data_IF_731939558830
#
_entry.id   IF_731939558830
#
_cell.length_a   1.000
_cell.length_b   1.000
_cell.length_c   1.000
_cell.angle_alpha   90.00
_cell.angle_beta   90.00
_cell.angle_gamma   90.00
#
_symmetry.space_group_name_H-M   'P 1'
#
loop_
_entity.id
_entity.type
_entity.pdbx_description
1 polymer ?
#
# COMPACT_ATOMS: atom_id res chain seq x y z
N UNK A 1 19.08 -34.78 14.86
CA UNK A 1 19.64 -33.28 14.39
C UNK A 1 18.74 -32.88 13.64
N UNK A 2 18.69 -33.73 12.51
CA UNK A 2 17.91 -33.49 10.82
C UNK A 2 16.85 -32.95 11.20
N UNK A 3 15.96 -33.83 12.07
CA UNK A 3 14.38 -33.58 12.17
C UNK A 3 13.43 -32.86 12.60
N UNK A 4 14.75 -32.61 13.83
CA UNK A 4 14.65 -31.26 14.65
C UNK A 4 14.29 -29.57 13.92
N UNK A 5 15.20 -29.84 13.32
CA UNK A 5 15.65 -28.55 11.66
C UNK A 5 14.70 -28.50 10.86
N UNK A 6 13.97 -29.62 10.31
CA UNK A 6 12.78 -29.35 9.63
C UNK A 6 11.40 -28.55 10.38
N UNK A 7 11.48 -28.97 11.44
CA UNK A 7 9.80 -28.34 12.48
C UNK A 7 10.35 -26.93 12.79
N UNK A 8 11.11 -27.08 12.87
CA UNK A 8 11.37 -25.50 13.16
C UNK A 8 11.18 -24.22 12.30
N UNK A 9 12.19 -24.97 11.04
CA UNK A 9 11.62 -23.83 9.82
C UNK A 9 10.57 -24.01 9.13
N UNK A 10 9.37 -25.65 9.21
CA UNK A 10 8.29 -25.04 9.12
C UNK A 10 7.19 -24.12 9.99
N UNK A 11 7.57 -24.10 11.16
CA UNK A 11 6.90 -23.27 12.32
C UNK A 11 7.26 -21.85 11.95
N UNK A 12 8.34 -21.36 11.62
CA UNK A 12 8.43 -19.90 10.86
C UNK A 12 7.99 -19.73 9.33
N UNK A 13 7.38 -20.25 8.66
CA UNK A 13 7.09 -20.24 7.39
C UNK A 13 5.61 -19.78 8.29
N UNK A 14 4.97 -20.08 9.27
CA UNK A 14 3.56 -19.54 9.19
C UNK A 14 3.05 -18.14 9.75
N UNK A 15 4.17 -16.96 10.15
CA UNK A 15 3.78 -15.86 10.33
C UNK A 15 3.24 -15.19 9.32
N UNK A 16 2.38 -15.37 8.51
CA UNK A 16 1.69 -14.94 7.64
C UNK A 16 0.74 -13.55 8.89
N UNK A 17 1.28 -12.52 8.35
CA UNK A 17 1.20 -11.08 9.43
C UNK A 17 -0.11 -10.94 8.84
N UNK A 18 -1.09 -11.37 9.87
CA UNK A 18 -2.55 -10.67 9.07
C UNK A 18 -2.60 -9.10 8.86
N UNK A 19 -2.75 -8.69 7.83
CA UNK A 19 -2.73 -7.25 7.47
C UNK A 19 -4.05 -6.52 7.09
N UNK A 20 -4.57 -5.93 7.22
CA UNK A 20 -5.78 -5.41 6.91
C UNK A 20 -5.86 -3.89 6.68
N UNK A 21 -6.67 -3.41 5.51
CA UNK A 21 -6.92 -2.39 4.77
C UNK A 21 -8.46 -2.21 4.33
N UNK A 22 -8.43 -0.71 4.72
CA UNK A 22 -9.71 -0.33 4.28
C UNK A 22 -9.96 -0.14 2.71
N UNK A 23 -8.87 0.08 1.87
CA UNK A 23 -9.04 0.49 0.94
C UNK A 23 -9.00 1.93 0.58
N UNK A 24 -9.20 2.42 -0.86
CA UNK A 24 -9.18 3.99 -0.70
C UNK A 24 -10.47 4.17 -0.78
N UNK A 25 -10.66 5.16 0.03
CA UNK A 25 -12.19 5.52 0.56
C UNK A 25 -12.11 7.18 0.09
N UNK A 26 -13.12 7.43 -0.59
CA UNK A 26 -13.49 8.55 -1.19
C UNK A 26 -14.43 9.48 0.50
N UNK A 27 -14.17 10.72 0.45
CA UNK A 27 -14.40 11.64 1.62
C UNK A 27 -15.75 12.68 0.73
N UNK A 28 -16.51 12.45 0.87
CA UNK A 28 -18.03 13.26 -0.41
C UNK A 28 -17.64 14.84 0.62
N UNK A 29 -17.75 16.02 -0.35
CA UNK A 29 -17.67 16.85 0.00
C UNK A 29 -16.79 17.34 -0.03
N UNK A 30 -15.41 16.82 0.25
CA UNK A 30 -14.21 17.44 0.36
C UNK A 30 -12.75 16.95 -0.55
N UNK A 31 -13.19 16.53 -1.96
CA UNK A 31 -12.02 16.12 -2.75
C UNK A 31 -11.57 15.08 -2.02
N UNK A 32 -11.21 14.77 -1.22
CA UNK A 32 -10.42 14.10 -0.19
C UNK A 32 -10.31 12.55 -0.47
N UNK A 33 -9.05 11.48 -0.39
CA UNK A 33 -9.29 10.17 0.22
C UNK A 33 -8.91 10.22 1.19
N UNK A 34 -8.91 8.70 2.07
CA UNK A 34 -8.20 8.28 2.71
C UNK A 34 -7.94 6.80 2.54
N UNK A 35 -6.83 6.32 3.38
CA UNK A 35 -6.88 4.66 3.20
C UNK A 35 -5.96 4.21 4.54
N UNK A 36 -6.46 3.23 5.58
CA UNK A 36 -5.87 2.84 6.44
C UNK A 36 -5.90 1.23 6.03
N UNK A 37 -4.30 1.11 6.41
CA UNK A 37 -3.63 0.41 6.37
C UNK A 37 -3.32 -0.71 8.04
N UNK A 38 -3.32 -1.58 8.56
CA UNK A 38 -2.93 -2.16 10.02
C UNK A 38 -2.05 -3.58 9.89
N UNK A 39 -0.88 -3.67 10.46
CA UNK A 39 -0.03 -4.78 10.89
C UNK A 39 -0.53 -5.06 12.11
N UNK A 40 0.24 -5.91 12.36
CA UNK A 40 0.33 -6.25 14.03
C UNK A 40 0.97 -5.34 14.84
N UNK A 41 2.15 -4.17 14.28
CA UNK A 41 2.58 -3.61 15.16
C UNK A 41 2.36 -2.06 14.90
N UNK A 42 1.42 -1.77 14.22
CA UNK A 42 1.02 -0.28 13.77
C UNK A 42 0.21 0.02 12.69
N UNK A 43 0.17 1.40 12.29
CA UNK A 43 -1.12 1.57 11.67
C UNK A 43 -0.43 2.51 10.42
N UNK A 44 -0.64 2.04 9.28
CA UNK A 44 -0.45 3.60 8.50
C UNK A 44 -1.76 4.05 7.56
N UNK A 45 -1.92 5.46 7.43
CA UNK A 45 -2.73 5.84 6.92
C UNK A 45 -2.00 7.06 5.82
N UNK A 46 -2.75 7.16 4.91
CA UNK A 46 -2.39 7.50 3.64
C UNK A 46 -3.66 8.76 3.34
N UNK A 47 -3.30 10.15 3.27
CA UNK A 47 -4.50 10.98 3.44
C UNK A 47 -4.09 11.38 1.79
N UNK A 48 -5.08 11.88 0.78
CA UNK A 48 -4.83 12.86 -0.32
C UNK A 48 -6.37 13.54 -0.71
N UNK A 49 -5.46 15.23 -0.80
CA UNK A 49 -6.34 15.87 -1.23
C UNK A 49 -6.12 17.20 -1.68
N UNK A 50 -6.26 18.39 -1.61
CA UNK A 50 -5.72 19.29 -2.58
C UNK A 50 -4.49 20.37 -2.17
N UNK A 51 -3.68 20.70 -2.29
CA UNK A 51 -2.29 20.77 -2.07
C UNK A 51 -1.97 22.27 -1.17
N UNK A 52 -3.18 22.27 -1.34
CA UNK A 52 -3.01 24.14 -0.64
C UNK A 52 -4.21 24.19 0.47
N UNK A 53 -4.65 22.90 1.25
CA UNK A 53 -5.27 22.56 2.51
C UNK A 53 -4.88 21.62 3.87
N UNK A 54 -5.93 22.44 4.80
CA UNK A 54 -5.76 21.73 5.69
C UNK A 54 -6.65 20.50 5.76
N UNK A 55 -6.10 19.13 5.99
CA UNK A 55 -7.32 17.85 6.12
C UNK A 55 -6.73 17.43 7.62
N UNK A 56 -8.22 16.86 7.64
CA UNK A 56 -8.15 16.49 9.08
C UNK A 56 -9.03 15.07 9.12
N UNK A 57 -8.59 13.96 9.82
CA UNK A 57 -9.44 12.36 10.05
C UNK A 57 -9.21 12.52 11.55
N UNK A 58 -11.05 12.19 12.05
CA UNK A 58 -10.94 11.78 13.55
C UNK A 58 -11.75 10.85 13.78
N UNK A 59 -11.37 9.81 15.29
CA UNK A 59 -12.04 8.77 15.53
C UNK A 59 -12.69 8.75 16.87
N UNK A 60 -13.00 8.03 17.37
CA UNK A 60 -14.05 7.40 18.45
C UNK A 60 -14.89 8.07 18.70
N UNK A 61 -15.68 9.90 18.02
CA UNK A 61 -17.07 9.86 18.58
C UNK A 61 -17.69 10.43 16.96
N UNK A 62 -18.71 10.80 17.24
CA UNK A 62 -19.70 11.34 15.99
C UNK A 62 -19.01 13.12 16.11
N UNK A 63 -18.50 13.27 15.02
CA UNK A 63 -17.67 14.68 14.98
C UNK A 63 -16.77 15.17 16.06
N UNK A 64 -16.45 16.43 16.36
CA UNK A 64 -15.60 17.07 17.21
C UNK A 64 -15.78 17.16 18.65
N UNK A 65 -16.64 15.67 19.05
CA UNK A 65 -17.02 15.78 20.40
C UNK A 65 -15.91 16.08 21.42
N UNK A 66 -16.14 16.09 22.65
CA UNK A 66 -14.88 15.95 23.76
C UNK A 66 -14.47 14.09 24.12
N UNK A 67 -13.40 14.81 23.83
CA UNK A 67 -12.81 12.79 23.89
C UNK A 67 -12.39 12.12 22.29
N UNK A 68 -12.53 12.95 21.70
CA UNK A 68 -12.12 12.72 20.27
C UNK A 68 -10.54 12.23 20.01
N UNK A 69 -10.50 11.52 19.15
CA UNK A 69 -8.86 11.96 19.01
C UNK A 69 -8.78 12.04 17.40
N UNK A 70 -7.95 12.97 16.29
CA UNK A 70 -7.93 12.63 15.43
C UNK A 70 -6.35 13.25 14.75
N UNK A 71 -6.37 13.44 13.72
CA UNK A 71 -4.78 13.52 13.23
C UNK A 71 -5.10 14.64 11.69
N UNK A 72 -4.62 15.51 12.22
CA UNK A 72 -4.66 16.72 11.05
C UNK A 72 -3.33 17.53 10.32
N UNK A 73 -3.45 17.21 9.05
CA UNK A 73 -2.55 17.81 8.21
C UNK A 73 -2.49 19.42 8.43
N UNK A 74 -1.47 20.15 8.86
CA UNK A 74 -1.96 21.64 9.01
C UNK A 74 -0.30 22.01 8.62
N UNK A 75 0.13 23.08 8.86
CA UNK A 75 1.59 24.03 8.83
C UNK A 75 1.82 23.83 9.69
N UNK A 76 1.61 23.52 11.07
CA UNK A 76 2.62 23.14 11.79
C UNK A 76 3.13 21.47 11.58
N UNK A 77 3.90 21.42 12.59
CA UNK A 77 4.83 20.02 12.66
C UNK A 77 3.81 18.79 13.67
N UNK A 78 2.65 19.36 14.18
CA UNK A 78 1.90 18.53 14.88
C UNK A 78 0.66 18.00 14.00
N UNK A 79 0.92 16.82 14.34
CA UNK A 79 -0.24 15.80 13.37
C UNK A 79 -1.22 15.35 14.31
N UNK A 80 -1.23 15.05 15.80
CA UNK A 80 -1.94 14.36 16.53
C UNK A 80 -2.71 15.35 17.23
N UNK A 81 -4.21 15.17 17.49
CA UNK A 81 -5.04 16.51 17.63
C UNK A 81 -6.24 15.60 18.88
N UNK A 82 -6.15 16.28 20.06
CA UNK A 82 -7.44 15.72 21.40
C UNK A 82 -8.48 17.46 20.61
N UNK A 83 -9.85 16.94 20.80
CA UNK A 83 -11.05 17.37 20.90
C UNK A 83 -11.52 17.38 21.94
N UNK A 84 -11.99 19.08 22.06
CA UNK A 84 -12.70 19.14 23.54
C UNK A 84 -14.24 19.56 23.35
N UNK A 85 -14.75 19.65 21.91
CA UNK A 85 -16.43 20.12 21.71
C UNK A 85 -16.16 20.96 21.04
N UNK A 86 -17.55 21.13 20.32
CA UNK A 86 -17.56 22.60 19.66
C UNK A 86 -18.29 23.43 20.55
N UNK A 87 -17.46 24.79 20.64
CA UNK A 87 -16.49 25.36 19.36
C UNK A 87 -15.14 25.13 19.32
N UNK A 88 -15.10 24.56 20.06
CA UNK A 88 -13.00 24.67 20.29
C UNK A 88 -12.65 24.32 19.35
N UNK A 89 -11.69 25.09 19.19
CA UNK A 89 -10.50 24.80 17.93
C UNK A 89 -9.59 23.16 18.76
N UNK A 90 -9.55 22.58 18.04
CA UNK A 90 -8.73 21.21 18.42
C UNK A 90 -7.25 21.59 18.64
N UNK A 91 -6.65 20.84 19.96
CA UNK A 91 -5.70 21.16 20.49
C UNK A 91 -4.50 20.32 20.37
N UNK A 92 -3.24 20.43 19.81
CA UNK A 92 -2.40 19.41 19.80
C UNK A 92 -2.18 18.72 20.92
N UNK A 93 -1.74 17.62 21.05
CA UNK A 93 -0.99 16.52 21.71
C UNK A 93 0.13 17.08 22.32
N UNK A 94 0.22 16.56 23.49
CA UNK A 94 1.36 17.17 23.93
C UNK A 94 2.32 15.90 23.45
N UNK A 95 1.86 14.76 23.22
CA UNK A 95 2.89 13.30 23.06
C UNK A 95 2.39 13.01 21.37
N UNK A 96 3.16 13.19 20.18
CA UNK A 96 2.53 13.38 19.26
C UNK A 96 3.21 11.75 18.52
N UNK A 97 1.98 11.09 18.77
CA UNK A 97 1.65 9.83 18.27
C UNK A 97 1.67 9.07 16.85
N UNK A 98 1.18 9.97 16.50
CA UNK A 98 1.56 10.05 14.51
C UNK A 98 2.47 10.74 13.84
N UNK A 99 3.20 9.91 13.44
CA UNK A 99 4.81 9.91 12.57
C UNK A 99 4.26 10.09 11.37
N UNK A 100 4.46 11.48 10.30
CA UNK A 100 4.53 11.96 9.18
C UNK A 100 5.85 11.19 8.69
N UNK A 101 5.30 10.13 7.64
CA UNK A 101 6.61 9.45 7.07
C UNK A 101 6.84 10.03 5.19
N UNK A 102 5.45 10.70 4.75
CA UNK A 102 5.83 11.11 3.41
C UNK A 102 4.92 12.18 3.09
N UNK A 103 5.30 12.92 2.55
CA UNK A 103 4.43 14.50 2.34
C UNK A 103 4.90 14.90 0.59
N UNK A 104 3.97 14.15 -0.09
CA UNK A 104 4.54 14.63 -1.91
C UNK A 104 3.21 15.40 -2.52
N UNK A 105 3.42 16.24 -3.53
CA UNK A 105 2.53 17.23 -4.00
C UNK A 105 3.18 16.53 -6.13
N UNK A 106 1.92 16.50 -6.00
CA UNK A 106 1.52 16.38 -7.63
C UNK A 106 0.74 17.02 -8.36
N UNK A 107 0.95 17.91 -9.24
CA UNK A 107 -0.20 18.45 -9.47
C UNK A 107 -0.80 20.04 -8.09
N UNK A 108 -2.37 19.65 -8.34
CA UNK A 108 -2.67 20.20 -7.63
C UNK A 108 -3.71 19.36 -6.08
N UNK A 109 -2.60 18.27 -6.04
CA UNK A 109 -2.88 16.67 -5.13
C UNK A 109 -1.62 16.71 -4.19
N UNK A 110 -1.89 16.75 -2.99
CA UNK A 110 -1.25 16.32 -1.51
C UNK A 110 -1.45 15.43 -1.22
N UNK A 111 -0.44 14.64 -0.88
CA UNK A 111 -0.86 12.96 -0.57
C UNK A 111 0.43 12.96 0.62
N UNK A 112 -0.65 12.21 2.28
CA UNK A 112 0.46 12.39 3.06
C UNK A 112 0.02 11.21 3.92
N UNK A 113 1.36 10.30 4.12
CA UNK A 113 1.70 9.25 4.89
C UNK A 113 1.80 9.35 6.35
N UNK A 114 1.38 8.83 7.11
CA UNK A 114 1.45 8.84 8.35
C UNK A 114 1.52 7.64 8.94
N UNK A 115 2.50 7.39 10.16
CA UNK A 115 2.11 5.78 10.97
C UNK A 115 2.59 6.28 12.21
N UNK A 116 1.65 5.64 13.24
CA UNK A 116 1.57 5.12 14.79
C UNK A 116 1.76 3.73 14.88
N UNK A 117 1.64 3.60 16.28
CA UNK A 117 1.29 2.30 16.79
C UNK A 117 0.02 2.16 16.73
N UNK A 118 -0.75 0.67 17.23
CA UNK A 118 -2.12 0.66 17.05
C UNK A 118 -3.23 1.29 18.07
N UNK A 119 -1.97 1.06 19.07
CA UNK A 119 -3.53 2.00 20.83
C UNK A 119 -2.82 3.11 20.37
N UNK A 120 -2.02 3.75 19.69
CA UNK A 120 -1.77 5.11 20.08
C UNK A 120 -1.12 5.50 21.35
N UNK A 121 -1.26 6.56 21.72
CA UNK A 121 -0.72 6.89 23.04
C UNK A 121 -1.90 6.98 24.07
N UNK A 122 -1.72 7.88 25.24
CA UNK A 122 -2.82 7.98 26.05
C UNK A 122 -3.68 8.79 25.87
N UNK A 123 -5.27 8.21 25.57
CA UNK A 123 -6.20 9.15 25.36
C UNK A 123 -6.70 8.84 23.65
N UNK A 124 -5.52 8.26 22.88
CA UNK A 124 -5.95 7.93 21.83
C UNK A 124 -6.65 6.89 21.16
N UNK A 125 -7.35 6.89 20.42
CA UNK A 125 -8.61 5.94 19.67
C UNK A 125 -7.74 4.63 19.32
N UNK A 126 -7.80 3.85 19.81
CA UNK A 126 -7.09 2.37 19.13
C UNK A 126 -7.05 1.55 18.19
N UNK A 127 -6.50 1.68 17.20
CA UNK A 127 -7.04 1.13 15.71
C UNK A 127 -6.57 -0.23 15.98
N UNK A 128 -7.47 -1.51 15.89
CA UNK A 128 -7.26 -2.91 15.85
C UNK A 128 -7.03 -3.23 14.36
N UNK A 129 -5.92 -4.16 14.58
CA UNK A 129 -5.27 -5.28 13.07
C UNK A 129 -6.10 -6.21 12.99
N UNK A 130 -7.56 -5.90 12.62
CA UNK A 130 -8.88 -6.81 12.76
C UNK A 130 -9.63 -6.92 11.26
N UNK A 131 -10.82 -7.60 11.03
CA UNK A 131 -11.46 -7.02 10.05
C UNK A 131 -12.90 -6.19 10.61
N UNK A 132 -13.00 -5.38 10.42
CA UNK A 132 -14.20 -4.45 11.07
C UNK A 132 -14.54 -3.47 10.49
N UNK A 133 -15.35 -2.54 11.15
CA UNK A 133 -15.92 -1.52 10.54
C UNK A 133 -15.01 -0.33 11.75
N UNK A 134 -14.46 0.99 11.16
CA UNK A 134 -14.08 2.05 11.79
C UNK A 134 -14.69 3.39 11.33
N UNK A 135 -15.24 3.83 12.49
CA UNK A 135 -16.27 5.30 11.48
C UNK A 135 -15.19 6.37 11.74
N UNK A 136 -15.39 7.47 11.17
CA UNK A 136 -14.34 8.00 11.14
C UNK A 136 -15.24 9.77 10.55
N UNK A 137 -14.99 10.62 11.62
CA UNK A 137 -15.13 12.20 10.58
C UNK A 137 -14.29 12.95 10.02
N UNK A 138 -14.40 13.78 9.17
CA UNK A 138 -13.23 14.23 8.11
C UNK A 138 -13.38 15.56 8.15
N UNK A 139 -12.41 16.44 7.53
CA UNK A 139 -12.46 18.05 7.32
C UNK A 139 -11.59 18.20 6.50
N UNK A 140 -11.60 19.39 5.56
CA UNK A 140 -11.26 20.49 5.19
C UNK A 140 -11.45 21.99 4.95
N UNK A 141 -10.42 22.60 5.08
CA UNK A 141 -9.92 23.91 4.90
C UNK A 141 -9.53 24.75 3.87
N UNK A 142 -9.69 25.35 2.84
CA UNK A 142 -9.35 25.60 1.62
C UNK A 142 -8.24 26.54 1.67
N UNK A 143 -7.59 27.39 0.97
CA UNK A 143 -7.13 28.42 0.46
C UNK A 143 -5.91 28.43 1.86
N UNK A 144 -5.16 27.74 2.26
CA UNK A 144 -3.99 27.32 3.12
C UNK A 144 -3.74 25.84 3.64
N UNK A 145 -2.95 25.56 4.64
CA UNK A 145 -2.33 24.46 5.47
C UNK A 145 -2.72 25.28 6.90
N UNK A 146 -2.84 26.37 7.32
CA UNK A 146 -2.71 26.24 8.62
C UNK A 146 -4.39 26.12 9.48
N UNK A 147 -4.08 25.38 10.20
CA UNK A 147 -5.04 24.48 11.28
C UNK A 147 -6.62 26.13 11.35
N UNK A 148 -7.37 25.90 11.39
CA UNK A 148 -8.62 27.06 11.14
C UNK A 148 -9.79 26.18 10.98
N UNK A 149 -11.11 26.88 10.49
CA UNK A 149 -12.27 26.60 10.12
C UNK A 149 -12.42 25.50 8.33
N UNK A 150 -12.84 24.88 8.89
CA UNK A 150 -13.06 23.68 7.68
C UNK A 150 -14.36 24.31 6.33
N UNK A 151 -14.42 25.20 5.77
CA UNK A 151 -14.81 25.82 4.73
C UNK A 151 -14.89 25.17 3.33
N UNK A 152 -14.24 24.35 3.36
CA UNK A 152 -14.19 23.03 1.90
C UNK A 152 -14.84 21.75 2.38
N UNK A 153 -15.77 22.14 3.23
CA UNK A 153 -16.68 20.41 3.64
C UNK A 153 -15.59 19.52 4.92
N UNK A 154 -17.09 18.98 5.17
CA UNK A 154 -16.49 17.83 6.72
C UNK A 154 -17.56 17.06 6.02
N UNK A 155 -17.68 16.07 7.17
CA UNK A 155 -18.60 14.83 6.88
C UNK A 155 -18.09 13.38 7.86
N UNK A 156 -18.72 12.52 7.66
CA UNK A 156 -18.46 10.97 8.52
C UNK A 156 -18.38 9.85 7.11
N UNK A 157 -17.68 8.83 7.17
CA UNK A 157 -17.67 8.06 6.78
C UNK A 157 -17.53 6.79 7.94
N UNK A 158 -17.16 5.95 6.70
CA UNK A 158 -16.88 4.33 7.21
C UNK A 158 -16.02 3.57 6.98
N UNK A 159 -14.62 3.45 7.30
CA UNK A 159 -13.83 2.81 7.17
C UNK A 159 -14.24 0.82 7.34
N UNK A 160 -14.17 0.36 6.28
CA UNK A 160 -14.41 -1.58 6.53
C UNK A 160 -13.14 -2.12 6.46
N UNK A 161 -12.37 -2.49 7.20
CA UNK A 161 -11.05 -3.14 7.46
C UNK A 161 -11.58 -4.40 6.62
N UNK A 162 -10.78 -4.90 5.42
CA UNK A 162 -10.73 -6.10 5.63
C UNK A 162 -9.15 -6.74 5.02
N UNK A 163 -8.94 -8.25 5.44
CA UNK A 163 -7.83 -8.96 5.20
C UNK A 163 -7.45 -8.55 4.15
N UNK A 164 -5.93 -7.50 4.09
CA UNK A 164 -5.03 -7.54 3.09
C UNK A 164 -4.62 -8.77 2.29
N UNK A 165 -5.26 -8.88 1.48
CA UNK A 165 -4.62 -10.68 0.63
C UNK A 165 -3.19 -9.66 -0.02
N UNK A 166 -2.35 -9.84 0.38
CA UNK A 166 -0.49 -10.17 -0.54
C UNK A 166 -1.26 -10.16 -2.01
N UNK A 167 -1.79 -9.65 -2.93
CA UNK A 167 -1.98 -9.64 -4.02
C UNK A 167 -0.84 -9.27 -4.63
N UNK A 168 -0.18 -10.55 -5.06
CA UNK A 168 0.88 -10.53 -6.16
C UNK A 168 0.30 -9.30 -7.60
N UNK A 169 -0.51 -9.41 -7.96
CA UNK A 169 -0.97 -8.72 -8.52
C UNK A 169 -1.01 -6.86 -8.53
N UNK A 170 -0.54 -6.14 -7.34
CA UNK A 170 -0.20 -4.80 -7.47
C UNK A 170 1.34 -4.73 -7.91
N UNK A 171 1.96 -5.67 -7.70
CA UNK A 171 2.94 -5.32 -8.58
C UNK A 171 3.00 -5.66 -10.32
N UNK A 172 1.91 -6.88 -10.45
CA UNK A 172 1.97 -6.77 -11.96
C UNK A 172 0.76 -5.18 -12.40
N UNK A 173 0.18 -4.52 -11.96
CA UNK A 173 -0.92 -3.47 -12.09
C UNK A 173 -0.62 -2.53 -12.92
N UNK A 174 1.54 -2.63 -12.66
CA UNK A 174 2.22 -1.53 -13.42
C UNK A 174 3.19 -2.41 -14.27
N UNK A 175 3.10 -3.34 -14.47
CA UNK A 175 3.97 -4.33 -15.36
C UNK A 175 3.30 -4.93 -16.60
N UNK A 176 3.90 -4.19 -17.54
CA UNK A 176 2.99 -4.57 -18.86
C UNK A 176 3.67 -5.83 -19.10
N UNK A 177 2.49 -6.25 -19.07
CA UNK A 177 2.43 -8.09 -19.18
C UNK A 177 3.14 -8.72 -20.68
N UNK A 178 4.03 -9.14 -20.94
CA UNK A 178 4.90 -9.87 -22.01
C UNK A 178 4.21 -11.09 -22.37
N UNK A 179 3.11 -11.14 -23.37
CA UNK A 179 2.80 -12.39 -23.32
C UNK A 179 3.96 -13.48 -24.20
N UNK A 180 3.72 -14.80 -23.88
CA UNK A 180 5.14 -15.60 -24.26
C UNK A 180 3.78 -16.78 -24.37
N UNK A 181 4.44 -17.57 -25.64
CA UNK A 181 3.65 -18.30 -26.54
C UNK A 181 5.04 -19.67 -27.56
N UNK A 182 4.59 -20.93 -27.39
CA UNK A 182 4.07 -21.45 -26.99
C UNK A 182 4.63 -21.68 -25.38
N UNK A 183 3.01 -21.74 -24.68
CA UNK A 183 3.23 -21.89 -22.45
C UNK A 183 1.92 -23.64 -23.13
N UNK A 184 2.82 -24.96 -22.29
CA UNK A 184 3.86 -25.26 -22.46
C UNK A 184 4.80 -25.46 -23.46
N UNK A 185 5.94 -24.84 -23.51
CA UNK A 185 6.95 -24.80 -24.51
C UNK A 185 7.80 -26.15 -24.50
N UNK A 186 8.01 -26.39 -25.61
CA UNK A 186 9.42 -27.79 -25.75
C UNK A 186 10.61 -27.23 -26.30
N UNK A 187 11.05 -27.11 -27.00
CA UNK A 187 12.25 -26.05 -27.38
C UNK A 187 12.96 -24.70 -27.29
N UNK A 188 11.65 -23.89 -27.79
CA UNK A 188 11.23 -22.67 -28.03
C UNK A 188 10.34 -21.72 -27.43
N UNK A 189 10.16 -20.33 -27.01
CA UNK A 189 9.38 -19.59 -26.28
C UNK A 189 9.55 -18.28 -27.21
N UNK A 190 8.44 -17.90 -27.81
CA UNK A 190 8.44 -16.72 -28.38
C UNK A 190 7.31 -15.57 -27.55
N UNK A 191 7.67 -14.47 -28.11
CA UNK A 191 7.64 -13.06 -27.15
C UNK A 191 6.68 -12.08 -28.08
N UNK A 192 5.50 -12.11 -27.71
CA UNK A 192 4.39 -10.91 -28.20
C UNK A 192 5.14 -8.95 -28.05
N UNK A 193 5.42 -8.72 -29.29
CA UNK A 193 6.31 -7.40 -29.18
C UNK A 193 7.77 -7.56 -28.66
N UNK A 194 8.47 -8.39 -28.93
CA UNK A 194 10.04 -9.03 -28.60
C UNK A 194 10.67 -7.53 -28.60
N UNK A 195 10.32 -6.58 -29.46
CA UNK A 195 11.35 -5.41 -29.65
C UNK A 195 11.22 -4.47 -28.86
N UNK A 196 10.35 -4.40 -27.48
CA UNK A 196 10.39 -4.09 -26.69
C UNK A 196 11.30 -4.38 -25.17
N UNK A 197 11.45 -5.87 -25.54
CA UNK A 197 12.30 -6.64 -24.64
C UNK A 197 14.33 -6.40 -24.61
N UNK A 198 14.49 -5.92 -23.43
CA UNK A 198 15.64 -6.07 -23.31
C UNK A 198 16.55 -7.31 -22.68
N UNK A 199 16.04 -7.82 -21.63
CA UNK A 199 16.57 -9.31 -21.45
C UNK A 199 15.68 -10.14 -20.80
N UNK A 200 15.99 -11.46 -20.90
CA UNK A 200 15.04 -12.11 -19.75
C UNK A 200 16.39 -12.84 -18.92
N UNK A 201 15.45 -13.15 -17.69
CA UNK A 201 16.49 -14.14 -16.75
C UNK A 201 15.41 -14.92 -16.74
N UNK A 202 15.79 -16.16 -16.28
CA UNK A 202 15.06 -17.92 -16.08
C UNK A 202 15.33 -18.15 -14.79
N UNK A 203 14.43 -18.80 -14.09
CA UNK A 203 14.34 -19.19 -12.61
C UNK A 203 13.45 -20.39 -12.36
N UNK A 204 14.22 -21.33 -11.98
CA UNK A 204 13.70 -22.76 -10.92
C UNK A 204 12.52 -22.10 -9.79
N UNK A 205 11.35 -22.82 -9.88
CA UNK A 205 10.89 -22.19 -8.86
C UNK A 205 11.24 -22.47 -6.93
N UNK A 206 12.91 -22.61 -7.25
CA UNK A 206 13.68 -22.60 -6.28
C UNK A 206 14.31 -20.96 -6.01
N UNK A 207 14.07 -20.24 -6.71
CA UNK A 207 14.56 -19.17 -7.01
C UNK A 207 15.76 -19.18 -7.75
N UNK A 208 16.46 -19.82 -8.22
CA UNK A 208 17.86 -19.92 -8.64
C UNK A 208 17.68 -19.57 -10.20
N UNK A 209 18.35 -19.00 -10.89
CA UNK A 209 18.61 -18.12 -12.07
C UNK A 209 19.28 -19.51 -12.76
N UNK A 210 18.65 -19.91 -14.02
CA UNK A 210 18.99 -21.13 -14.88
C UNK A 210 19.50 -20.77 -15.61
N UNK A 211 19.28 -19.13 -16.84
CA UNK A 211 19.39 -18.75 -18.15
C UNK A 211 19.43 -17.35 -17.79
N UNK A 212 19.98 -16.56 -18.69
CA UNK A 212 19.91 -14.79 -19.03
C UNK A 212 20.27 -14.70 -20.48
N UNK A 213 19.15 -14.66 -21.08
CA UNK A 213 18.82 -13.93 -22.32
C UNK A 213 19.00 -12.86 -22.63
N UNK A 214 19.51 -12.39 -23.73
CA UNK A 214 19.06 -11.02 -24.31
C UNK A 214 18.51 -11.34 -25.66
N UNK A 215 17.21 -11.42 -25.74
CA UNK A 215 16.35 -12.19 -27.03
C UNK A 215 16.66 -10.97 -28.28
N UNK A 216 17.44 -11.94 -29.55
CA UNK A 216 17.83 -11.38 -30.92
C UNK A 216 17.22 -11.38 -31.72
N UNK A 217 16.30 -12.06 -31.20
CA UNK A 217 14.60 -11.89 -32.28
C UNK A 217 13.43 -12.30 -30.93
N UNK A 218 12.58 -12.58 -32.14
CA UNK A 218 10.96 -12.95 -31.30
C UNK A 218 10.82 -14.41 -30.08
N UNK A 219 12.42 -14.99 -30.59
CA UNK A 219 12.27 -16.06 -29.65
C UNK A 219 13.48 -16.35 -29.13
N UNK A 220 13.42 -16.71 -27.91
CA UNK A 220 14.65 -17.96 -26.97
C UNK A 220 14.50 -19.58 -27.13
N UNK A 221 15.59 -20.03 -26.92
CA UNK A 221 15.45 -21.36 -26.78
C UNK A 221 15.43 -21.74 -25.41
N UNK A 222 15.02 -22.53 -24.83
CA UNK A 222 14.62 -23.30 -23.75
C UNK A 222 14.67 -24.93 -23.71
N UNK A 223 15.34 -24.93 -24.68
CA UNK A 223 15.82 -26.96 -25.34
C UNK A 223 16.42 -27.35 -23.76
N UNK A 224 17.71 -26.64 -23.89
CA UNK A 224 18.28 -26.90 -22.68
C UNK A 224 17.75 -26.92 -21.13
N UNK A 225 16.64 -26.64 -20.86
CA UNK A 225 15.65 -26.75 -19.43
C UNK A 225 14.78 -28.13 -19.31
N UNK A 226 15.27 -28.74 -18.08
CA UNK A 226 14.57 -30.04 -17.41
C UNK A 226 13.42 -29.43 -17.57
N UNK A 227 12.56 -30.54 -18.19
CA UNK A 227 10.76 -30.32 -17.89
C UNK A 227 10.59 -29.38 -16.51
N UNK A 228 9.24 -28.98 -16.66
CA UNK A 228 8.98 -28.11 -15.00
C UNK A 228 8.50 -26.79 -15.53
N UNK A 229 8.45 -26.21 -14.13
CA UNK A 229 8.13 -24.70 -14.17
C UNK A 229 8.79 -24.17 -13.42
N UNK A 230 9.16 -23.00 -14.60
CA UNK A 230 9.60 -22.05 -14.65
C UNK A 230 9.19 -20.36 -14.50
N UNK A 231 10.14 -19.30 -13.59
CA UNK A 231 9.59 -17.92 -13.66
C UNK A 231 10.47 -17.24 -14.58
N UNK A 232 10.01 -16.34 -15.51
CA UNK A 232 10.86 -15.57 -16.44
C UNK A 232 10.86 -13.96 -15.85
N UNK A 233 12.24 -13.04 -15.49
CA UNK A 233 11.95 -11.86 -15.32
C UNK A 233 12.07 -11.16 -16.80
N UNK A 234 11.44 -10.27 -17.09
CA UNK A 234 11.60 -10.23 -18.36
C UNK A 234 12.03 -8.24 -18.46
N UNK A 235 13.01 -7.66 -18.24
CA UNK A 235 13.16 -6.42 -18.51
C UNK A 235 12.99 -5.80 -19.80
N UNK A 236 12.21 -4.39 -19.57
CA UNK A 236 11.79 -3.92 -21.17
C UNK A 236 12.67 -2.97 -20.87
N UNK A 237 13.06 -2.23 -22.37
CA UNK A 237 13.55 -1.51 -23.12
C UNK A 237 12.74 0.22 -22.03
N UNK A 238 12.24 0.62 -22.05
CA UNK A 238 11.74 1.36 -21.09
C UNK A 238 12.08 1.37 -19.38
N UNK A 239 12.66 0.65 -18.83
CA UNK A 239 12.82 0.36 -17.40
C UNK A 239 12.13 -1.30 -16.59
N UNK A 240 10.84 -0.98 -17.24
CA UNK A 240 9.85 -1.80 -16.49
C UNK A 240 10.46 -3.14 -16.72
N UNK A 241 9.34 -3.93 -15.47
CA UNK A 241 9.88 -5.45 -15.68
C UNK A 241 9.03 -6.18 -15.66
N UNK A 242 8.21 -6.89 -16.77
CA UNK A 242 6.91 -8.36 -16.83
C UNK A 242 7.89 -9.21 -15.83
N UNK A 243 7.17 -10.27 -15.24
CA UNK A 243 6.98 -11.54 -14.24
C UNK A 243 5.99 -12.92 -15.17
N UNK A 244 6.64 -13.57 -15.75
CA UNK A 244 5.60 -14.58 -16.27
C UNK A 244 6.10 -15.75 -16.19
N UNK A 245 5.18 -17.04 -15.98
CA UNK A 245 5.51 -18.21 -15.81
C UNK A 245 5.26 -19.09 -17.12
N UNK A 246 6.76 -20.23 -17.29
CA UNK A 246 7.00 -21.25 -18.22
C UNK A 246 6.63 -22.08 -17.66
N UNK A 247 6.32 -23.45 -18.71
CA UNK A 247 5.84 -24.38 -18.48
C UNK A 247 6.46 -24.95 -19.79
N UNK A 248 7.70 -25.73 -18.80
CA UNK A 248 8.37 -26.79 -20.09
C UNK A 248 7.91 -28.06 -19.90
N UNK A 249 7.91 -28.77 -21.01
CA UNK A 249 7.86 -30.25 -21.72
C UNK A 249 9.10 -30.54 -21.68
#
# INVERSE_FOLDING_TARGET
>A
MKKTLLAISLALANFAWAQFSSGVVNLPNTAMTVKLDTTPTGVTMTITGDSNSMMGIGFGTTGMAAGADGFIYNSSVNRDYSFSGVPNTPSADAVQDWTETSNTISGSTRTVVATRSLSGGTGDFAIANAAGTINIFYSRKSGGTSLGYHDAGRGYASLTMTAATLSTNEIAASSKKVNLYPNPAKSTVNFKNYDKIKSVDIYEATGRKVLSVKPEGESISVENLKSGSYYLEIQLKDGSTSYEKLIKE
#
